data_IF_771440324806
#
_entry.id   IF_771440324806
#
_cell.length_a   1.000
_cell.length_b   1.000
_cell.length_c   1.000
_cell.angle_alpha   90.00
_cell.angle_beta   90.00
_cell.angle_gamma   90.00
#
_symmetry.space_group_name_H-M   'P 1'
#
loop_
_entity.id
_entity.type
_entity.pdbx_description
1 polymer ?
#
# COMPACT_ATOMS: atom_id res chain seq x y z
N UNK A 1 -22.25 -24.86 -15.83
CA UNK A 1 -21.05 -25.28 -17.41
C UNK A 1 -20.06 -24.76 -17.73
N UNK A 2 -19.27 -24.81 -16.95
CA UNK A 2 -17.78 -23.22 -17.05
C UNK A 2 -16.45 -24.69 -16.54
N UNK A 3 -16.18 -23.91 -18.11
CA UNK A 3 -15.22 -23.48 -18.60
C UNK A 3 -13.45 -24.87 -18.36
N UNK A 4 -13.58 -25.80 -19.38
CA UNK A 4 -12.13 -26.28 -19.32
C UNK A 4 -10.92 -25.30 -19.87
N UNK A 5 -11.87 -23.84 -20.29
CA UNK A 5 -10.49 -22.74 -21.08
C UNK A 5 -8.97 -22.74 -20.65
N UNK A 6 -8.67 -22.93 -19.45
CA UNK A 6 -7.77 -22.61 -18.42
C UNK A 6 -6.58 -24.13 -18.37
N UNK A 7 -7.24 -25.10 -18.35
CA UNK A 7 -6.50 -25.95 -18.67
C UNK A 7 -5.45 -26.54 -20.21
N UNK A 8 -6.77 -26.15 -21.39
CA UNK A 8 -6.54 -26.39 -22.39
C UNK A 8 -5.13 -25.77 -22.64
N UNK A 9 -5.01 -24.02 -22.53
CA UNK A 9 -4.06 -22.99 -22.93
C UNK A 9 -2.97 -22.92 -21.90
N UNK A 10 -3.04 -23.82 -21.03
CA UNK A 10 -1.61 -24.61 -20.19
C UNK A 10 -1.00 -25.90 -20.88
N UNK A 11 -1.96 -26.76 -21.44
CA UNK A 11 -1.89 -27.90 -21.93
C UNK A 11 -1.49 -27.67 -23.72
N UNK A 12 -1.77 -26.90 -24.20
CA UNK A 12 -1.02 -26.74 -25.39
C UNK A 12 -0.29 -25.35 -25.17
N UNK A 13 0.14 -24.45 -24.17
CA UNK A 13 1.81 -24.07 -23.76
C UNK A 13 2.61 -25.36 -23.80
N UNK A 14 2.63 -26.07 -23.01
CA UNK A 14 3.40 -27.02 -22.63
C UNK A 14 3.56 -28.09 -23.90
N UNK A 15 2.46 -28.62 -24.34
CA UNK A 15 2.90 -28.97 -26.02
C UNK A 15 3.75 -28.14 -26.88
N UNK A 16 3.62 -26.79 -26.99
CA UNK A 16 4.69 -26.13 -27.49
C UNK A 16 5.68 -26.04 -27.54
N UNK A 17 6.16 -25.88 -25.92
CA UNK A 17 7.25 -25.65 -25.66
C UNK A 17 8.20 -26.96 -25.66
N UNK A 18 7.54 -28.51 -25.76
CA UNK A 18 8.36 -29.16 -25.87
C UNK A 18 8.69 -29.74 -27.21
N UNK A 19 8.71 -28.86 -28.06
CA UNK A 19 8.96 -29.03 -29.21
C UNK A 19 10.36 -28.39 -29.75
N UNK A 20 10.80 -27.25 -28.80
CA UNK A 20 12.10 -26.91 -28.81
C UNK A 20 12.97 -27.76 -28.37
N UNK A 21 13.97 -28.16 -29.21
CA UNK A 21 15.44 -28.98 -29.13
C UNK A 21 16.39 -28.42 -27.95
N UNK A 22 16.83 -29.11 -26.56
CA UNK A 22 17.80 -29.04 -25.16
C UNK A 22 18.77 -28.72 -25.86
N UNK A 23 19.16 -27.34 -25.91
CA UNK A 23 20.54 -27.25 -25.87
C UNK A 23 21.75 -27.75 -25.62
N UNK A 24 23.16 -28.25 -26.04
CA UNK A 24 24.23 -28.88 -25.67
C UNK A 24 25.05 -27.62 -24.93
N UNK A 25 25.86 -28.03 -23.77
CA UNK A 25 26.84 -26.86 -23.52
C UNK A 25 27.50 -26.03 -24.29
N UNK A 26 27.90 -26.51 -25.52
CA UNK A 26 28.82 -25.73 -27.07
C UNK A 26 28.03 -24.88 -27.58
N UNK A 27 26.74 -25.70 -27.99
CA UNK A 27 25.89 -24.46 -28.45
C UNK A 27 25.18 -23.47 -27.72
N UNK A 28 24.87 -24.16 -26.58
CA UNK A 28 24.36 -22.43 -25.55
C UNK A 28 25.79 -21.30 -24.82
N UNK A 29 26.89 -21.50 -24.96
CA UNK A 29 27.94 -21.08 -25.58
C UNK A 29 27.98 -20.02 -26.54
N UNK A 30 27.82 -20.80 -27.53
CA UNK A 30 28.27 -20.31 -28.87
C UNK A 30 26.94 -19.14 -29.30
N UNK A 31 25.59 -19.80 -29.22
CA UNK A 31 24.62 -18.49 -29.29
C UNK A 31 24.88 -17.34 -27.74
N UNK A 32 25.29 -17.34 -26.70
CA UNK A 32 25.29 -16.59 -25.95
C UNK A 32 26.80 -15.79 -26.66
N UNK A 33 27.79 -15.95 -26.89
CA UNK A 33 28.70 -15.72 -27.58
C UNK A 33 28.25 -14.67 -28.51
N UNK A 34 27.46 -15.16 -29.41
CA UNK A 34 26.76 -14.21 -30.72
C UNK A 34 25.55 -12.99 -30.12
N UNK A 35 25.24 -13.77 -29.49
CA UNK A 35 24.35 -12.76 -28.47
C UNK A 35 24.87 -11.50 -27.73
N UNK A 36 26.16 -12.04 -27.09
CA UNK A 36 26.89 -10.67 -26.44
C UNK A 36 27.38 -9.58 -27.23
N UNK A 37 28.01 -10.32 -28.53
CA UNK A 37 29.22 -10.12 -29.57
C UNK A 37 27.89 -9.10 -30.24
N UNK A 38 27.38 -9.30 -31.33
CA UNK A 38 26.65 -8.85 -32.03
C UNK A 38 25.06 -8.52 -31.49
N UNK A 39 24.31 -8.90 -30.66
CA UNK A 39 23.20 -8.81 -30.26
C UNK A 39 21.80 -9.39 -30.98
N UNK A 40 22.64 -10.48 -31.53
CA UNK A 40 22.07 -11.49 -32.26
C UNK A 40 20.70 -11.64 -31.61
N UNK A 41 19.58 -11.40 -31.79
CA UNK A 41 17.73 -11.49 -31.33
C UNK A 41 17.64 -12.72 -31.62
N UNK A 42 17.68 -13.93 -33.01
CA UNK A 42 17.57 -15.17 -33.12
C UNK A 42 18.55 -16.07 -32.36
N UNK A 43 19.41 -15.47 -31.54
CA UNK A 43 20.80 -16.44 -31.01
C UNK A 43 19.97 -16.46 -29.36
N UNK A 44 19.56 -15.24 -29.07
CA UNK A 44 18.79 -14.90 -27.83
C UNK A 44 16.90 -15.58 -27.87
N UNK A 45 16.42 -15.64 -28.75
CA UNK A 45 15.07 -16.58 -29.04
C UNK A 45 15.31 -17.74 -28.76
N UNK A 46 16.60 -18.46 -29.65
CA UNK A 46 16.99 -19.87 -29.40
C UNK A 46 16.94 -19.80 -27.68
N UNK A 47 18.36 -19.25 -27.27
CA UNK A 47 18.47 -19.52 -25.30
C UNK A 47 17.03 -19.66 -24.93
N UNK A 48 16.27 -18.49 -24.73
CA UNK A 48 14.98 -18.47 -24.24
C UNK A 48 14.32 -19.85 -24.39
N UNK A 49 13.96 -19.78 -25.72
CA UNK A 49 12.70 -21.26 -26.21
C UNK A 49 13.33 -22.60 -25.84
N UNK A 50 14.62 -22.65 -25.68
CA UNK A 50 14.92 -23.86 -25.09
C UNK A 50 14.85 -24.09 -23.35
N UNK A 51 15.19 -22.98 -23.09
CA UNK A 51 14.52 -23.21 -21.48
C UNK A 51 13.46 -22.78 -21.05
N UNK A 52 12.51 -22.41 -21.55
CA UNK A 52 11.15 -22.30 -21.25
C UNK A 52 10.82 -23.51 -20.40
N UNK A 53 10.75 -24.94 -20.89
CA UNK A 53 10.88 -25.77 -20.26
C UNK A 53 11.25 -25.76 -18.58
N UNK A 54 12.34 -25.45 -18.35
CA UNK A 54 13.03 -25.44 -17.00
C UNK A 54 12.08 -23.98 -15.78
N UNK A 55 12.06 -23.22 -16.83
CA UNK A 55 10.60 -21.71 -15.72
C UNK A 55 9.23 -22.79 -15.54
N UNK A 56 8.78 -23.24 -16.18
CA UNK A 56 7.65 -24.51 -15.63
C UNK A 56 8.09 -25.41 -14.70
N UNK A 57 9.14 -25.96 -14.68
CA UNK A 57 9.53 -26.99 -13.53
C UNK A 57 9.56 -25.81 -12.33
N UNK A 58 10.17 -24.69 -12.19
CA UNK A 58 10.76 -23.70 -11.05
C UNK A 58 8.95 -23.26 -11.05
N UNK A 59 8.15 -23.15 -11.65
CA UNK A 59 6.94 -22.19 -11.46
C UNK A 59 5.96 -23.17 -10.61
N UNK A 60 6.16 -24.41 -11.17
CA UNK A 60 5.54 -25.23 -10.43
C UNK A 60 5.49 -25.74 -8.56
N UNK A 61 7.00 -25.31 -8.08
CA UNK A 61 7.28 -25.38 -7.10
C UNK A 61 6.32 -24.16 -6.24
N UNK A 62 5.86 -23.36 -7.11
CA UNK A 62 5.16 -21.55 -6.34
C UNK A 62 3.71 -21.89 -6.35
N UNK A 63 3.22 -23.04 -7.06
CA UNK A 63 1.50 -23.75 -7.50
C UNK A 63 0.38 -23.29 -6.16
N UNK A 64 1.28 -23.70 -5.15
CA UNK A 64 0.73 -23.68 -3.82
C UNK A 64 -0.11 -22.25 -3.07
N UNK A 65 0.43 -21.29 -3.70
CA UNK A 65 0.19 -20.03 -3.23
C UNK A 65 -0.96 -19.62 -3.66
N UNK A 66 -1.77 -20.25 -4.22
CA UNK A 66 -2.94 -19.74 -5.16
C UNK A 66 -3.04 -18.89 -6.48
N UNK A 67 -1.94 -19.04 -7.16
CA UNK A 67 -2.40 -18.20 -8.54
C UNK A 67 -2.40 -19.43 -9.55
N UNK A 68 -2.36 -18.74 -10.76
CA UNK A 68 -2.84 -19.61 -12.16
C UNK A 68 -1.27 -19.61 -12.47
N UNK A 69 -1.34 -20.91 -13.02
CA UNK A 69 0.18 -21.13 -12.69
C UNK A 69 1.05 -20.64 -14.22
N UNK A 70 -0.11 -20.85 -15.35
CA UNK A 70 0.36 -20.04 -16.61
C UNK A 70 0.80 -18.48 -15.86
N UNK A 71 0.39 -17.88 -15.08
CA UNK A 71 0.57 -16.50 -14.81
C UNK A 71 1.94 -16.47 -14.01
N UNK A 72 1.91 -17.50 -13.13
CA UNK A 72 3.60 -17.67 -12.14
C UNK A 72 4.83 -18.27 -13.76
N UNK A 73 4.20 -19.12 -14.54
CA UNK A 73 4.91 -19.16 -15.54
C UNK A 73 5.34 -18.02 -16.93
N UNK A 74 4.75 -17.37 -17.01
CA UNK A 74 4.53 -16.12 -17.83
C UNK A 74 5.91 -15.02 -16.77
N UNK A 75 5.41 -14.89 -15.51
CA UNK A 75 6.68 -14.02 -15.11
C UNK A 75 8.13 -14.91 -14.64
N UNK A 76 7.73 -15.99 -14.72
CA UNK A 76 9.41 -16.72 -14.68
C UNK A 76 9.97 -16.62 -16.36
N UNK A 77 9.56 -16.46 -17.19
CA UNK A 77 9.96 -16.30 -18.46
C UNK A 77 10.43 -14.87 -18.33
N UNK A 78 9.48 -13.78 -18.15
CA UNK A 78 10.13 -12.56 -18.05
C UNK A 78 11.22 -12.50 -17.29
N UNK A 79 11.89 -13.47 -16.34
CA UNK A 79 12.87 -13.42 -15.11
C UNK A 79 14.04 -14.38 -15.99
N UNK A 80 13.75 -15.36 -16.91
CA UNK A 80 14.76 -15.83 -17.69
C UNK A 80 14.99 -14.97 -19.13
N UNK A 81 14.21 -14.45 -19.81
CA UNK A 81 14.54 -12.97 -20.79
C UNK A 81 15.83 -12.11 -20.09
N UNK A 82 15.31 -11.59 -18.87
CA UNK A 82 15.76 -10.85 -17.93
C UNK A 82 17.87 -11.84 -17.78
N UNK A 83 17.72 -12.85 -17.44
CA UNK A 83 18.78 -14.07 -17.26
C UNK A 83 19.44 -13.48 -18.42
N UNK A 84 19.24 -13.73 -19.72
CA UNK A 84 19.99 -13.80 -21.05
C UNK A 84 20.35 -12.33 -21.56
N UNK A 85 19.41 -11.81 -20.56
CA UNK A 85 20.62 -10.28 -21.25
C UNK A 85 21.47 -9.96 -20.26
N UNK A 86 21.90 -10.34 -18.95
CA UNK A 86 22.60 -10.39 -18.55
C UNK A 86 23.76 -11.11 -18.20
N UNK A 87 23.84 -12.55 -18.93
CA UNK A 87 24.18 -13.54 -18.81
C UNK A 87 25.86 -13.12 -19.66
N UNK A 88 26.97 -13.91 -18.09
CA UNK A 88 27.91 -14.05 -19.17
C UNK A 88 28.72 -15.05 -19.77
N UNK A 89 29.20 -16.02 -20.48
CA UNK A 89 28.98 -16.97 -21.28
C UNK A 89 30.36 -17.75 -20.58
N UNK A 90 31.61 -16.57 -20.62
CA UNK A 90 33.32 -16.75 -20.34
C UNK A 90 32.98 -16.76 -18.87
N UNK A 91 32.17 -17.23 -18.05
CA UNK A 91 32.40 -17.37 -16.77
C UNK A 91 32.22 -18.84 -16.53
N UNK A 92 32.15 -19.76 -16.95
CA UNK A 92 32.30 -21.44 -16.87
C UNK A 92 31.01 -21.75 -16.67
N UNK A 93 30.01 -20.95 -16.41
CA UNK A 93 28.48 -21.88 -15.95
C UNK A 93 27.82 -21.75 -16.65
N UNK A 94 26.70 -22.52 -16.65
CA UNK A 94 25.19 -22.97 -17.72
C UNK A 94 24.47 -22.13 -17.38
N UNK A 95 23.68 -21.62 -18.57
CA UNK A 95 23.06 -20.82 -18.41
C UNK A 95 21.90 -20.75 -17.34
N UNK A 96 21.37 -21.79 -17.51
CA UNK A 96 20.35 -22.04 -16.48
C UNK A 96 20.16 -22.15 -15.00
N UNK A 97 21.83 -22.06 -14.43
CA UNK A 97 22.39 -22.29 -12.88
C UNK A 97 22.47 -20.55 -12.85
N UNK A 98 22.10 -19.54 -13.66
CA UNK A 98 22.58 -18.00 -13.40
C UNK A 98 20.44 -17.97 -13.25
N UNK A 99 20.31 -18.50 -14.40
CA UNK A 99 18.56 -18.05 -14.69
C UNK A 99 18.09 -18.58 -13.42
N UNK A 100 18.06 -19.50 -12.68
CA UNK A 100 16.96 -20.26 -12.09
C UNK A 100 16.73 -18.65 -11.12
N UNK A 101 18.09 -17.86 -10.26
CA UNK A 101 18.22 -16.86 -9.26
C UNK A 101 16.85 -15.71 -9.79
N UNK A 102 17.17 -15.32 -11.30
CA UNK A 102 16.29 -14.10 -11.58
C UNK A 102 14.43 -15.02 -11.91
N UNK A 103 14.66 -16.06 -12.55
CA UNK A 103 13.39 -16.83 -12.78
C UNK A 103 12.49 -16.97 -11.18
N UNK A 104 12.96 -17.23 -10.07
CA UNK A 104 12.76 -17.16 -8.70
C UNK A 104 12.11 -15.92 -8.35
N UNK A 105 13.14 -15.10 -8.48
CA UNK A 105 13.25 -13.68 -8.42
C UNK A 105 11.84 -12.68 -8.59
N UNK A 106 11.76 -13.27 -9.99
CA UNK A 106 10.36 -12.83 -10.38
C UNK A 106 9.05 -13.38 -10.51
N UNK A 107 9.18 -14.84 -10.12
CA UNK A 107 7.79 -15.06 -9.10
C UNK A 107 7.58 -14.97 -8.54
N UNK A 108 8.64 -14.77 -6.96
CA UNK A 108 8.44 -14.53 -5.97
C UNK A 108 7.80 -12.97 -6.05
N UNK A 109 8.30 -12.28 -6.37
CA UNK A 109 8.18 -10.42 -6.58
C UNK A 109 6.74 -10.79 -7.25
N UNK A 110 5.96 -11.18 -7.98
CA UNK A 110 4.63 -11.11 -8.62
C UNK A 110 4.19 -11.74 -7.41
N UNK A 111 4.38 -13.12 -6.62
CA UNK A 111 3.25 -13.76 -5.97
C UNK A 111 2.91 -12.67 -4.71
N UNK A 112 4.08 -11.64 -4.18
CA UNK A 112 4.14 -10.98 -3.05
C UNK A 112 3.67 -9.39 -3.58
N UNK A 113 3.56 -9.21 -4.91
CA UNK A 113 2.84 -8.23 -5.68
C UNK A 113 1.03 -8.34 -5.30
N UNK A 114 0.91 -9.29 -5.94
CA UNK A 114 -0.73 -10.04 -6.25
C UNK A 114 -1.11 -10.35 -5.43
N UNK A 115 -0.31 -10.83 -4.21
CA UNK A 115 -1.20 -11.53 -2.81
C UNK A 115 -2.32 -10.67 -1.90
N UNK A 116 -2.56 -9.61 -2.16
CA UNK A 116 -3.38 -8.40 -1.82
C UNK A 116 -3.73 -7.21 -2.36
N UNK A 117 -4.50 -6.42 -2.47
CA UNK A 117 -4.91 -5.40 -2.88
C UNK A 117 -3.79 -4.03 -2.07
N UNK A 118 -3.11 -4.43 -0.70
CA UNK A 118 -2.90 -3.91 0.50
C UNK A 118 -1.57 -4.26 0.07
N UNK A 119 -0.39 -3.53 -0.54
CA UNK A 119 0.86 -3.98 -0.61
C UNK A 119 1.72 -5.04 0.84
N UNK A 120 1.98 -6.41 0.56
CA UNK A 120 2.99 -6.60 1.87
C UNK A 120 4.32 -7.03 1.45
N UNK A 121 4.78 -7.00 2.22
CA UNK A 121 5.84 -7.69 2.02
C UNK A 121 7.17 -6.39 1.42
N UNK A 122 6.76 -5.13 2.39
CA UNK A 122 7.87 -4.09 1.68
C UNK A 122 9.31 -4.15 2.38
N UNK A 123 9.27 -4.97 3.58
CA UNK A 123 10.33 -4.84 4.52
C UNK A 123 11.21 -6.44 3.97
N UNK A 124 12.56 -6.26 3.89
CA UNK A 124 13.43 -7.72 3.52
C UNK A 124 12.72 -8.59 4.96
N UNK A 125 12.28 -8.62 5.96
CA UNK A 125 12.08 -9.46 7.20
C UNK A 125 10.58 -9.64 6.76
N UNK A 126 9.60 -9.05 6.29
CA UNK A 126 8.50 -9.44 5.37
C UNK A 126 8.51 -9.99 4.86
N UNK A 127 8.95 -9.65 3.55
CA UNK A 127 9.76 -11.10 2.51
C UNK A 127 9.96 -12.07 2.57
N UNK A 128 11.18 -12.64 3.72
CA UNK A 128 11.55 -13.56 4.24
C UNK A 128 10.58 -14.19 4.99
N UNK A 129 9.63 -14.01 6.04
CA UNK A 129 8.33 -14.22 6.73
C UNK A 129 7.29 -14.83 5.98
N UNK A 130 7.25 -13.86 4.58
CA UNK A 130 5.82 -14.43 3.85
C UNK A 130 6.29 -15.88 3.18
N UNK A 131 7.09 -16.10 2.40
CA UNK A 131 7.62 -17.22 2.04
C UNK A 131 8.45 -18.45 2.97
N UNK A 132 8.76 -18.30 4.51
CA UNK A 132 9.35 -19.09 5.39
C UNK A 132 8.57 -19.38 6.52
N UNK A 133 7.00 -18.38 7.01
CA UNK A 133 6.94 -18.50 8.26
C UNK A 133 5.93 -19.69 7.89
N UNK A 134 5.32 -20.14 6.95
CA UNK A 134 4.43 -21.83 6.84
C UNK A 134 5.15 -22.45 7.38
N UNK A 135 6.80 -22.58 6.31
CA UNK A 135 7.26 -23.64 6.29
C UNK A 135 8.12 -23.73 7.39
N UNK A 136 8.51 -22.81 8.49
CA UNK A 136 8.80 -22.75 10.00
C UNK A 136 7.81 -23.16 10.42
N UNK A 137 6.93 -22.82 10.49
CA UNK A 137 5.64 -23.26 11.37
C UNK A 137 5.39 -25.22 11.12
N UNK A 138 5.45 -25.41 10.41
CA UNK A 138 5.55 -27.28 9.77
C UNK A 138 6.30 -27.88 10.24
N UNK A 139 8.12 -27.34 9.92
CA UNK A 139 8.94 -27.81 10.38
C UNK A 139 8.96 -27.84 12.46
N UNK A 140 8.93 -26.91 13.43
CA UNK A 140 8.92 -26.62 14.15
C UNK A 140 7.53 -27.78 15.05
N UNK A 141 6.51 -27.76 14.54
CA UNK A 141 5.02 -28.74 14.63
C UNK A 141 5.77 -29.92 14.65
N UNK A 142 6.24 -30.58 13.82
CA UNK A 142 6.76 -32.11 13.59
C UNK A 142 8.40 -32.28 14.68
N UNK A 143 8.82 -30.98 15.34
CA UNK A 143 9.66 -31.59 16.20
C UNK A 143 9.28 -31.89 17.83
N UNK A 144 8.24 -31.12 17.85
CA UNK A 144 8.00 -30.75 19.44
C UNK A 144 6.85 -31.49 19.36
N UNK A 145 5.82 -31.49 18.56
CA UNK A 145 4.77 -32.54 18.46
C UNK A 145 3.61 -30.75 19.01
N UNK A 146 3.76 -29.94 19.53
CA UNK A 146 2.84 -29.05 19.56
C UNK A 146 2.50 -27.80 18.71
N UNK A 147 1.92 -26.74 18.81
CA UNK A 147 2.36 -25.58 18.16
C UNK A 147 3.31 -24.87 18.45
N UNK A 148 4.20 -24.14 17.35
CA UNK A 148 5.42 -23.91 17.74
C UNK A 148 4.98 -22.37 18.60
N UNK A 149 5.51 -21.66 18.98
CA UNK A 149 5.34 -20.10 19.88
C UNK A 149 6.27 -19.10 18.93
N UNK A 150 5.77 -18.05 19.20
CA UNK A 150 6.19 -17.05 18.31
C UNK A 150 7.75 -16.98 18.05
N UNK A 151 7.87 -17.27 19.15
CA UNK A 151 9.71 -16.85 20.18
C UNK A 151 10.25 -17.79 19.28
N UNK A 152 10.31 -18.99 19.50
CA UNK A 152 10.81 -20.53 18.84
C UNK A 152 11.19 -20.18 16.78
N UNK A 153 9.94 -19.57 16.35
CA UNK A 153 9.93 -19.09 15.13
C UNK A 153 11.00 -18.12 14.91
N UNK A 154 10.99 -16.89 16.28
CA UNK A 154 11.76 -15.56 15.99
C UNK A 154 13.28 -16.41 15.85
N UNK A 155 13.54 -17.18 17.13
CA UNK A 155 14.98 -17.46 17.07
C UNK A 155 15.22 -18.28 15.53
N UNK A 156 14.33 -19.35 14.90
CA UNK A 156 15.02 -19.99 13.35
C UNK A 156 15.34 -19.32 12.55
N UNK A 157 14.22 -17.94 12.38
CA UNK A 157 14.10 -17.31 11.04
C UNK A 157 15.01 -16.12 11.42
N UNK A 158 15.15 -15.97 12.99
CA UNK A 158 16.18 -14.38 13.11
C UNK A 158 15.46 -13.19 12.73
N UNK A 159 14.25 -12.77 13.33
CA UNK A 159 13.41 -11.85 12.90
C UNK A 159 13.21 -11.43 14.54
N UNK A 160 12.30 -10.58 14.75
CA UNK A 160 11.59 -9.90 15.97
C UNK A 160 10.42 -10.71 15.71
N UNK A 161 9.95 -11.24 17.20
CA UNK A 161 8.67 -11.79 18.01
C UNK A 161 7.46 -10.86 17.09
N UNK A 162 7.00 -9.48 17.22
CA UNK A 162 6.40 -8.82 17.19
C UNK A 162 6.49 -8.73 15.62
N UNK A 163 7.26 -8.77 14.57
CA UNK A 163 7.00 -8.86 13.00
C UNK A 163 6.38 -10.57 12.50
N UNK A 164 6.62 -11.24 13.46
CA UNK A 164 5.85 -12.96 13.35
C UNK A 164 4.71 -12.59 12.80
N UNK A 165 4.27 -11.90 14.90
CA UNK A 165 2.73 -12.04 14.93
C UNK A 165 1.95 -11.10 14.00
N UNK A 166 2.79 -9.61 13.64
CA UNK A 166 1.98 -9.13 12.41
C UNK A 166 1.88 -9.80 10.80
N UNK A 167 2.58 -10.38 10.65
CA UNK A 167 2.68 -11.44 9.50
C UNK A 167 1.88 -12.54 9.69
N UNK A 168 1.92 -12.76 10.85
CA UNK A 168 0.93 -14.31 10.56
C UNK A 168 -0.67 -13.82 10.93
N UNK A 169 -0.89 -12.45 11.41
CA UNK A 169 -2.16 -12.10 11.28
C UNK A 169 -2.44 -11.66 9.79
N UNK A 170 -1.67 -10.99 9.38
CA UNK A 170 -2.03 -10.56 7.75
C UNK A 170 -2.08 -11.56 6.60
N UNK A 171 -1.06 -12.93 7.05
CA UNK A 171 -1.23 -13.74 6.02
C UNK A 171 -2.14 -14.84 6.50
N UNK A 172 -3.34 -15.06 7.49
CA UNK A 172 -4.37 -15.93 8.02
C UNK A 172 -5.48 -15.53 7.12
N UNK A 173 -5.54 -14.09 7.34
CA UNK A 173 -7.07 -13.49 6.00
C UNK A 173 -6.73 -13.11 4.76
N UNK A 174 -7.15 -13.81 3.94
CA UNK A 174 -7.67 -13.38 2.27
C UNK A 174 -8.28 -12.09 2.35
N UNK A 175 -7.86 -11.08 0.85
CA UNK A 175 -8.87 -10.07 0.95
C UNK A 175 -10.27 -10.79 0.53
N UNK A 176 -11.16 -10.38 1.50
CA UNK A 176 -12.76 -10.31 0.84
C UNK A 176 -13.41 -9.54 -0.07
N UNK A 177 -14.07 -10.25 -1.14
CA UNK A 177 -15.05 -9.88 -2.00
C UNK A 177 -16.38 -8.76 -1.44
N UNK A 178 -16.30 -7.85 -1.57
CA UNK A 178 -17.60 -7.11 -1.22
C UNK A 178 -18.89 -7.44 -1.90
N UNK A 179 -18.78 -7.98 -3.14
CA UNK A 179 -19.58 -8.86 -3.90
C UNK A 179 -20.33 -9.88 -3.73
N UNK A 180 -19.38 -10.50 -2.74
CA UNK A 180 -19.60 -12.16 -2.45
C UNK A 180 -20.83 -11.67 -1.18
N UNK A 181 -22.04 -12.93 -1.73
CA UNK A 181 -23.29 -13.11 -1.10
C UNK A 181 -23.31 -13.78 0.11
N UNK A 182 -24.00 -12.98 0.93
CA UNK A 182 -24.23 -13.48 2.29
C UNK A 182 -25.27 -14.63 3.02
N UNK A 183 -26.26 -14.77 1.87
CA UNK A 183 -27.01 -15.83 1.97
C UNK A 183 -26.43 -16.89 0.53
N UNK A 184 -27.39 -17.87 0.89
CA UNK A 184 -26.94 -19.01 -0.40
C UNK A 184 -28.31 -18.54 -1.31
N UNK A 185 -29.12 -17.78 -0.95
CA UNK A 185 -30.32 -16.90 -2.23
C UNK A 185 -29.82 -15.70 -2.58
N UNK A 186 -28.82 -15.48 -2.91
CA UNK A 186 -27.90 -14.54 -3.68
C UNK A 186 -28.25 -12.94 -3.27
N UNK A 187 -29.43 -12.31 -2.31
CA UNK A 187 -30.01 -11.65 -2.48
C UNK A 187 -29.57 -10.38 -1.92
N UNK A 188 -28.44 -10.63 -0.30
CA UNK A 188 -27.72 -9.56 -0.24
C UNK A 188 -26.35 -9.62 -0.08
N UNK A 189 -25.48 -8.88 -0.76
CA UNK A 189 -23.63 -9.39 -0.22
C UNK A 189 -22.94 -8.46 0.64
N UNK A 190 -21.71 -8.48 0.89
CA UNK A 190 -21.08 -7.61 2.01
C UNK A 190 -21.14 -6.09 2.05
N UNK A 191 -21.05 -5.38 0.43
CA UNK A 191 -21.04 -4.15 0.39
C UNK A 191 -22.71 -3.68 0.89
N UNK A 192 -24.04 -4.13 1.08
CA UNK A 192 -25.00 -3.98 1.34
C UNK A 192 -25.13 -3.31 2.76
N UNK A 193 -24.14 -4.19 3.58
CA UNK A 193 -24.16 -4.32 5.01
C UNK A 193 -23.34 -3.16 5.36
N UNK A 194 -22.26 -2.59 4.68
CA UNK A 194 -21.42 -1.65 4.51
C UNK A 194 -22.35 -0.51 5.33
N UNK A 195 -22.19 0.38 6.81
CA UNK A 195 -22.46 1.10 7.10
C UNK A 195 -21.19 2.24 6.73
N UNK A 196 -22.30 3.78 6.34
CA UNK A 196 -21.50 5.13 5.82
C UNK A 196 -21.27 5.36 7.40
N UNK A 197 -19.61 5.42 7.68
CA UNK A 197 -19.17 6.20 9.04
C UNK A 197 -19.10 7.69 8.81
N UNK A 198 -19.19 8.20 8.02
CA UNK A 198 -19.26 9.53 7.96
C UNK A 198 -20.26 10.53 8.50
N UNK A 199 -20.26 11.23 8.71
CA UNK A 199 -21.26 12.34 9.84
C UNK A 199 -22.64 11.81 8.86
N UNK A 200 -23.78 11.88 9.60
CA UNK A 200 -25.06 11.94 8.92
C UNK A 200 -25.66 13.32 8.20
N UNK A 201 -26.80 13.05 7.14
CA UNK A 201 -27.07 14.47 6.84
C UNK A 201 -27.35 15.70 7.80
N UNK A 202 -28.42 15.41 8.54
CA UNK A 202 -28.38 16.11 9.51
C UNK A 202 -27.43 16.72 10.33
N UNK A 203 -26.31 16.13 11.06
CA UNK A 203 -25.58 16.06 11.55
C UNK A 203 -24.61 17.30 10.76
N UNK A 204 -24.30 17.04 9.58
CA UNK A 204 -22.86 17.79 8.76
C UNK A 204 -24.06 19.01 8.67
N UNK A 205 -25.38 19.13 8.58
CA UNK A 205 -26.14 20.53 8.15
C UNK A 205 -26.11 21.23 9.58
N UNK A 206 -26.32 20.71 10.46
CA UNK A 206 -26.20 21.22 12.10
C UNK A 206 -25.23 22.31 12.49
N UNK A 207 -23.96 21.80 11.64
CA UNK A 207 -22.57 21.39 11.57
C UNK A 207 -22.16 22.93 10.85
N UNK A 208 -23.03 22.87 9.76
CA UNK A 208 -23.10 23.68 8.81
C UNK A 208 -23.73 25.45 9.37
N UNK A 209 -24.81 25.47 10.09
CA UNK A 209 -25.44 26.38 9.91
C UNK A 209 -24.69 26.77 11.79
N UNK A 210 -24.29 26.26 12.87
CA UNK A 210 -23.51 26.20 13.80
C UNK A 210 -22.18 26.88 13.07
N UNK A 211 -21.38 26.80 12.47
CA UNK A 211 -20.03 27.07 11.85
C UNK A 211 -20.77 28.71 11.26
N UNK A 212 -21.59 28.84 10.58
CA UNK A 212 -22.04 30.00 9.91
C UNK A 212 -22.70 30.79 10.93
N UNK A 213 -23.46 30.80 11.88
CA UNK A 213 -23.97 31.75 13.21
C UNK A 213 -22.43 32.01 13.96
N UNK A 214 -21.74 30.92 14.17
CA UNK A 214 -20.40 31.69 14.55
C UNK A 214 -19.76 31.95 14.10
N UNK A 215 -19.54 32.03 12.58
CA UNK A 215 -18.50 33.03 11.54
C UNK A 215 -19.49 34.79 11.72
N UNK A 216 -20.46 34.45 11.81
CA UNK A 216 -21.84 35.54 11.91
C UNK A 216 -21.14 36.69 12.97
N UNK A 217 -21.47 35.96 14.24
CA UNK A 217 -21.39 36.58 15.49
C UNK A 217 -19.67 36.54 15.86
N UNK A 218 -18.70 36.26 14.98
CA UNK A 218 -17.41 36.83 15.40
C UNK A 218 -17.24 37.66 14.56
N UNK A 219 -17.97 37.99 12.84
CA UNK A 219 -17.43 38.85 12.53
C UNK A 219 -18.21 40.09 12.89
N UNK A 220 -19.72 40.05 13.59
CA UNK A 220 -20.43 41.26 14.07
C UNK A 220 -19.72 41.81 15.06
N UNK A 221 -19.07 40.96 16.11
CA UNK A 221 -18.01 41.43 17.12
C UNK A 221 -16.84 41.98 16.23
N UNK A 222 -16.22 41.45 15.80
CA UNK A 222 -15.19 41.82 15.29
C UNK A 222 -15.30 43.89 14.86
N UNK A 223 -16.40 44.24 14.13
CA UNK A 223 -17.04 45.58 13.78
C UNK A 223 -17.00 46.55 14.78
N UNK A 224 -17.35 45.78 16.45
CA UNK A 224 -17.25 46.77 17.26
C UNK A 224 -15.96 46.96 17.88
N UNK A 225 -15.34 46.22 17.38
CA UNK A 225 -13.46 46.46 17.71
C UNK A 225 -13.14 47.98 16.93
N UNK A 226 -12.15 49.03 17.68
CA UNK A 226 -11.28 49.75 17.24
C UNK A 226 -10.30 49.46 16.15
N UNK A 227 -9.37 50.09 15.18
CA UNK A 227 -8.72 49.22 14.00
C UNK A 227 -7.78 48.50 14.47
N UNK A 228 -6.90 49.31 15.77
CA UNK A 228 -5.77 48.37 16.72
C UNK A 228 -6.29 47.37 17.33
N UNK A 229 -7.49 47.22 17.81
CA UNK A 229 -8.00 45.99 18.40
C UNK A 229 -8.61 45.22 17.50
N UNK A 230 -8.71 45.40 16.46
CA UNK A 230 -9.47 44.46 15.35
C UNK A 230 -8.25 43.81 14.80
N UNK A 231 -6.84 44.70 14.57
CA UNK A 231 -5.73 44.00 13.88
C UNK A 231 -5.00 42.99 14.89
N UNK A 232 -5.16 43.58 16.14
CA UNK A 232 -4.40 42.21 17.22
C UNK A 232 -5.18 40.73 16.71
N UNK A 233 -6.35 41.52 17.46
CA UNK A 233 -7.38 39.75 16.87
C UNK A 233 -7.12 38.77 15.79
N UNK A 234 -6.70 39.64 14.68
CA UNK A 234 -6.86 39.09 13.47
C UNK A 234 -5.45 38.32 13.48
N UNK A 235 -4.68 39.10 13.46
CA UNK A 235 -3.38 39.00 13.40
C UNK A 235 -2.18 37.92 13.96
N UNK A 236 -2.86 37.94 15.57
CA UNK A 236 -2.77 37.24 16.44
C UNK A 236 -3.24 36.14 16.94
N UNK A 237 -4.68 36.49 17.30
CA UNK A 237 -5.39 35.54 17.63
C UNK A 237 -6.17 34.37 16.66
N UNK A 238 -6.74 35.02 15.41
CA UNK A 238 -7.31 34.23 14.22
C UNK A 238 -6.73 33.70 13.20
N UNK A 239 -4.95 34.45 13.43
CA UNK A 239 -4.33 34.06 12.40
C UNK A 239 -3.33 32.40 12.55
N UNK A 240 -3.14 31.26 11.32
CA UNK A 240 -2.15 30.11 11.63
C UNK A 240 -0.91 30.44 12.09
N UNK A 241 -0.45 31.97 11.64
CA UNK A 241 1.08 32.21 11.88
C UNK A 241 0.90 33.55 13.02
N UNK A 242 0.65 33.49 14.34
CA UNK A 242 0.33 34.45 15.16
C UNK A 242 1.45 35.39 15.28
N UNK A 243 1.40 37.05 15.14
CA UNK A 243 2.03 38.00 15.45
C UNK A 243 2.38 37.97 16.79
N UNK A 244 4.18 38.63 17.03
CA UNK A 244 4.16 38.23 18.72
C UNK A 244 3.85 39.46 19.54
N UNK A 245 3.81 40.08 20.63
CA UNK A 245 3.41 40.96 21.35
C UNK A 245 4.42 42.40 20.92
N UNK A 246 5.52 41.65 20.63
CA UNK A 246 6.34 42.56 20.36
C UNK A 246 6.48 43.50 19.10
N UNK A 247 6.16 42.38 17.82
CA UNK A 247 6.02 43.29 16.89
C UNK A 247 4.80 43.92 16.86
N UNK A 248 3.81 43.61 17.16
CA UNK A 248 2.37 44.50 17.08
C UNK A 248 2.94 46.04 18.26
N UNK A 249 3.65 45.99 19.18
CA UNK A 249 4.21 46.54 19.84
C UNK A 249 5.22 47.96 19.11
N UNK A 250 5.77 47.02 18.14
CA UNK A 250 6.46 47.87 17.39
C UNK A 250 5.63 48.43 16.49
N UNK A 251 5.24 47.99 15.50
CA UNK A 251 3.98 48.41 14.65
C UNK A 251 3.15 49.93 14.92
N UNK A 252 2.55 49.62 16.26
CA UNK A 252 1.99 50.78 17.06
C UNK A 252 2.30 51.94 17.35
N UNK A 253 3.82 51.42 18.06
CA UNK A 253 4.50 52.38 18.75
C UNK A 253 3.88 52.32 20.47
N UNK A 254 3.76 51.16 20.70
CA UNK A 254 3.84 50.65 21.81
C UNK A 254 3.97 49.93 22.73
N UNK A 255 4.23 49.96 23.91
CA UNK A 255 4.77 48.93 24.67
C UNK A 255 4.46 47.16 24.65
N UNK A 256 5.33 46.29 24.99
CA UNK A 256 4.28 45.51 24.99
C UNK A 256 3.32 44.73 25.74
N UNK A 257 3.46 45.61 27.10
CA UNK A 257 2.57 45.49 27.86
C UNK A 257 1.21 46.27 27.78
N UNK A 258 1.79 47.47 26.93
CA UNK A 258 0.43 48.09 26.38
C UNK A 258 -0.60 47.36 25.68
N UNK A 259 0.13 46.67 24.42
CA UNK A 259 -0.56 45.64 23.70
C UNK A 259 -1.00 44.59 24.07
N UNK A 260 -0.47 43.73 25.21
CA UNK A 260 -1.28 42.64 25.88
C UNK A 260 -2.05 43.60 26.74
N UNK A 261 -2.53 44.80 27.38
CA UNK A 261 -3.99 45.22 27.60
C UNK A 261 -4.91 45.46 26.89
N UNK A 262 -4.51 45.95 25.63
CA UNK A 262 -5.32 46.09 24.31
C UNK A 262 -5.95 44.90 23.80
N UNK A 263 -4.99 43.73 23.98
CA UNK A 263 -5.60 42.12 23.81
C UNK A 263 -6.53 41.71 24.44
N UNK A 264 -6.38 42.04 25.59
CA UNK A 264 -7.32 41.59 26.52
C UNK A 264 -8.31 42.62 26.92
N UNK A 265 -8.79 43.73 26.79
CA UNK A 265 -9.67 44.39 26.61
C UNK A 265 -10.34 44.12 25.51
N UNK A 266 -9.93 43.97 24.21
CA UNK A 266 -10.47 43.34 22.83
C UNK A 266 -10.95 42.13 23.26
N UNK A 267 -10.44 41.16 23.42
CA UNK A 267 -11.26 40.04 23.85
C UNK A 267 -12.61 40.03 25.08
N UNK A 268 -12.34 40.96 25.85
CA UNK A 268 -13.35 41.01 26.69
C UNK A 268 -14.51 41.96 26.03
N UNK A 269 -14.53 42.92 24.87
CA UNK A 269 -15.49 43.06 24.33
C UNK A 269 -16.30 42.33 23.38
N UNK A 270 -14.96 41.60 22.96
CA UNK A 270 -15.54 40.29 21.81
C UNK A 270 -16.73 39.36 22.48
N UNK A 271 -16.11 38.99 23.52
CA UNK A 271 -17.02 38.03 24.84
C UNK A 271 -18.21 38.69 24.75
N UNK A 272 -18.42 40.28 25.02
CA UNK A 272 -19.44 40.56 25.59
C UNK A 272 -20.40 40.87 24.46
N UNK A 273 -20.28 40.84 23.24
CA UNK A 273 -20.56 41.39 22.12
C UNK A 273 -21.44 39.72 21.55
N UNK A 274 -20.63 38.85 21.48
CA UNK A 274 -21.03 37.42 21.31
C UNK A 274 -22.14 36.92 22.52
N UNK A 275 -21.76 37.30 23.24
CA UNK A 275 -22.80 36.73 24.79
C UNK A 275 -24.22 37.86 24.71
N UNK A 276 -24.39 39.37 24.23
CA UNK A 276 -24.88 39.72 23.27
C UNK A 276 -25.76 38.99 22.68
N UNK A 277 -25.19 39.00 21.54
CA UNK A 277 -25.77 38.49 20.29
C UNK A 277 -26.57 36.98 20.59
N UNK A 278 -26.36 35.95 21.43
CA UNK A 278 -26.69 34.81 21.75
C UNK A 278 -28.26 35.03 22.29
N UNK A 279 -28.20 35.96 23.10
CA UNK A 279 -29.43 36.43 23.85
C UNK A 279 -30.73 36.93 23.34
N UNK A 280 -30.53 37.78 21.98
CA UNK A 280 -31.41 37.56 21.41
C UNK A 280 -31.62 36.62 20.60
N UNK A 281 -32.62 35.90 20.35
CA UNK A 281 -32.81 34.76 19.52
C UNK A 281 -33.24 35.63 18.40
N UNK A 282 -32.91 35.03 16.94
CA UNK A 282 -33.41 35.08 15.91
C UNK A 282 -34.95 35.76 15.71
N UNK A 283 -35.02 36.69 15.61
CA UNK A 283 -36.64 37.55 15.66
C UNK A 283 -36.36 37.97 14.03
N UNK A 284 -35.99 36.96 13.07
CA UNK A 284 -36.05 37.29 11.95
C UNK A 284 -36.05 36.21 11.12
N UNK A 285 -36.82 35.22 11.27
CA UNK A 285 -37.44 33.87 10.06
C UNK A 285 -38.81 34.55 10.52
N UNK A 286 -39.03 35.46 9.63
CA UNK A 286 -40.61 35.77 9.33
C UNK A 286 -40.60 37.26 8.20
N UNK A 287 -40.07 37.11 7.14
CA UNK A 287 -40.73 37.74 5.55
C UNK A 287 -40.33 37.04 4.69
#
# INVERSE_FOLDING_TARGET
>A
MSLPAESNALELYIGQINRFPILSPAEEFDLAVRYKKHNDLAAAEKLVTANLRFVVKIAHEYRNYGFKLIDLIQEGNIGLMHAVKKFNPYKGYRLISYAVWWIRAYIQNYIIKSWSIVKIGTTQAQRKLFFKLNQAKKRLRHLSEKNPEFGEIAESLHVKESEIEEMDLRLSNRDLSLDATLTEDGELTYIDHLKYEGEDQETALIRKEETALVKRNVAGALEKLTERERYIIQHRIMAENPVTLQDIGNRFNITRERARQIEAQALKKMRTAIEYNRKEPVALLSA
#
